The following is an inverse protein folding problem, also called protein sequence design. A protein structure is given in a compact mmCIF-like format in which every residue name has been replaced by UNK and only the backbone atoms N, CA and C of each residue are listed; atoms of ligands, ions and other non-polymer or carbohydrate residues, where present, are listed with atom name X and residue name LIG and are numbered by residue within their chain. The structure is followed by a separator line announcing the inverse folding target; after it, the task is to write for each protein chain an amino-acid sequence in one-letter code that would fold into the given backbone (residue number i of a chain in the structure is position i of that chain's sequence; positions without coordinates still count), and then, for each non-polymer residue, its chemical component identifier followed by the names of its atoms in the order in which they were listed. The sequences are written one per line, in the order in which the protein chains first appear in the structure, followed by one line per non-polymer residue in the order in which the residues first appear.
data_IF_575064714197
#
_entry.id   IF_575064714197
#
_cell.length_a   1.000
_cell.length_b   1.000
_cell.length_c   1.000
_cell.angle_alpha   90.00
_cell.angle_beta   90.00
_cell.angle_gamma   90.00
#
_symmetry.space_group_name_H-M   'P 1'
#
loop_
_entity.id
_entity.type
_entity.pdbx_description
1 polymer ?
#
# COMPACT_ATOMS: atom_id res chain seq x y z
N UNK A 1 52.36 -39.10 -54.40
CA UNK A 1 50.83 -38.77 -53.54
C UNK A 1 51.11 -38.05 -52.81
N UNK A 2 49.89 -36.75 -52.82
CA UNK A 2 50.08 -36.21 -51.53
C UNK A 2 48.57 -35.99 -51.58
N UNK A 3 48.55 -36.23 -50.56
CA UNK A 3 46.66 -36.03 -50.37
C UNK A 3 47.09 -34.42 -48.84
N UNK A 4 45.78 -33.61 -49.64
CA UNK A 4 46.03 -32.63 -48.26
C UNK A 4 44.43 -32.22 -47.83
N UNK A 5 44.11 -32.49 -46.71
CA UNK A 5 43.05 -32.06 -46.20
C UNK A 5 41.89 -31.25 -46.46
N UNK A 6 40.67 -31.15 -46.51
CA UNK A 6 39.78 -30.01 -46.18
C UNK A 6 38.82 -30.37 -45.00
N UNK A 7 38.38 -30.53 -43.83
CA UNK A 7 37.68 -30.58 -42.89
C UNK A 7 37.13 -28.83 -42.61
N UNK A 8 36.05 -28.72 -43.11
CA UNK A 8 35.22 -27.76 -42.97
C UNK A 8 34.54 -27.55 -41.34
N UNK A 9 34.95 -26.49 -40.84
CA UNK A 9 34.48 -26.11 -39.20
C UNK A 9 33.78 -25.56 -39.49
N UNK A 10 32.20 -25.09 -39.40
CA UNK A 10 31.45 -24.29 -39.16
C UNK A 10 31.05 -23.71 -37.81
N UNK A 11 31.45 -22.66 -37.87
CA UNK A 11 31.28 -21.47 -36.39
C UNK A 11 30.21 -20.82 -36.74
N UNK A 12 29.23 -21.59 -35.71
CA UNK A 12 27.83 -20.74 -35.43
C UNK A 12 28.26 -19.64 -34.13
N UNK A 13 28.31 -18.17 -34.98
CA UNK A 13 28.10 -17.19 -34.20
C UNK A 13 26.92 -16.86 -33.39
N UNK A 14 26.44 -16.80 -32.60
CA UNK A 14 25.34 -16.14 -31.37
C UNK A 14 25.61 -15.39 -30.91
N UNK A 15 25.06 -14.89 -31.49
CA UNK A 15 24.65 -13.01 -31.17
C UNK A 15 23.59 -13.09 -30.25
N UNK A 16 24.49 -13.05 -28.69
CA UNK A 16 24.04 -12.33 -27.66
C UNK A 16 23.36 -10.52 -28.10
N UNK A 17 22.24 -10.65 -28.25
CA UNK A 17 21.42 -9.26 -27.93
C UNK A 17 21.41 -8.70 -26.49
N UNK A 18 22.33 -7.98 -26.18
CA UNK A 18 21.71 -7.46 -24.87
C UNK A 18 21.04 -6.02 -24.96
N UNK A 19 19.91 -6.37 -24.73
CA UNK A 19 18.35 -5.60 -24.23
C UNK A 19 19.38 -4.53 -23.26
N UNK A 20 19.55 -2.76 -23.16
CA UNK A 20 19.54 -2.57 -22.24
C UNK A 20 18.72 -1.86 -21.83
N UNK A 21 18.17 -2.04 -20.42
CA UNK A 21 17.03 -1.64 -19.78
C UNK A 21 17.23 -0.20 -19.46
N UNK A 22 17.16 0.81 -19.92
CA UNK A 22 16.58 1.90 -19.64
C UNK A 22 15.86 1.84 -18.55
N UNK A 23 16.48 2.75 -17.42
CA UNK A 23 15.71 3.64 -16.34
C UNK A 23 14.62 4.73 -16.42
N UNK A 24 13.59 4.70 -16.23
CA UNK A 24 12.61 5.70 -16.55
C UNK A 24 11.96 6.06 -15.33
N UNK A 25 11.36 7.91 -15.19
CA UNK A 25 10.95 8.07 -14.11
C UNK A 25 9.03 8.01 -14.38
N UNK A 26 8.53 7.70 -13.24
CA UNK A 26 7.45 7.49 -13.23
C UNK A 26 6.71 7.86 -12.34
N UNK A 27 5.79 9.21 -12.92
CA UNK A 27 4.89 10.12 -11.78
C UNK A 27 3.55 9.98 -12.30
N UNK A 28 2.61 9.39 -10.67
CA UNK A 28 1.42 9.40 -10.40
C UNK A 28 0.39 10.37 -9.72
N UNK A 29 -0.95 10.97 -10.74
CA UNK A 29 -1.14 12.35 -9.87
C UNK A 29 -2.43 11.20 -9.42
N UNK A 30 -2.63 10.76 -8.37
CA UNK A 30 -3.76 10.27 -7.85
C UNK A 30 -4.87 10.99 -7.19
N UNK A 31 -6.44 10.97 -8.28
CA UNK A 31 -7.46 11.84 -7.90
C UNK A 31 -8.63 11.31 -7.34
N UNK A 32 -9.21 11.95 -6.82
CA UNK A 32 -11.13 11.47 -6.76
C UNK A 32 -11.80 11.84 -7.58
N UNK A 33 -13.18 11.39 -8.05
CA UNK A 33 -13.97 11.61 -9.16
C UNK A 33 -14.17 13.13 -9.51
N UNK A 34 -13.91 14.16 -8.00
CA UNK A 34 -14.10 15.09 -8.17
C UNK A 34 -12.77 16.13 -8.86
N UNK A 35 -11.54 15.09 -9.12
CA UNK A 35 -10.26 16.34 -9.55
C UNK A 35 -9.59 16.50 -8.02
N UNK A 36 -9.77 16.06 -6.86
CA UNK A 36 -8.97 15.89 -6.17
C UNK A 36 -8.27 15.19 -5.33
N UNK A 37 -6.79 15.99 -5.07
CA UNK A 37 -6.17 14.45 -4.80
C UNK A 37 -6.31 14.21 -4.03
N UNK A 38 -5.44 12.63 -3.84
CA UNK A 38 -6.05 11.60 -2.68
C UNK A 38 -5.44 11.27 -2.01
N UNK A 39 -4.82 11.17 -0.87
CA UNK A 39 -3.90 11.14 0.23
C UNK A 39 -3.99 9.57 0.31
N UNK A 40 -2.73 9.17 1.02
CA UNK A 40 -3.20 7.34 1.52
C UNK A 40 -3.77 6.42 0.41
N UNK A 41 -4.06 6.45 -0.82
CA UNK A 41 -4.36 5.44 -2.25
C UNK A 41 -3.07 4.89 -2.42
N UNK A 42 -3.07 3.83 -2.61
CA UNK A 42 -2.10 3.08 -2.68
C UNK A 42 -2.15 2.89 -4.47
N UNK A 43 -0.87 2.76 -4.85
CA UNK A 43 -1.01 2.29 -6.38
C UNK A 43 0.18 1.27 -6.50
N UNK A 44 -0.08 0.07 -7.42
CA UNK A 44 0.69 -0.84 -7.39
C UNK A 44 1.19 -0.63 -9.07
N UNK A 45 1.81 -1.73 -9.37
CA UNK A 45 2.44 -2.05 -11.03
C UNK A 45 3.18 -3.05 -11.14
N UNK A 46 2.69 -4.15 -11.93
CA UNK A 46 2.83 -4.95 -12.52
C UNK A 46 3.51 -5.14 -13.95
N UNK A 47 4.19 -5.31 -14.14
CA UNK A 47 5.18 -5.38 -15.59
C UNK A 47 6.36 -6.32 -15.87
N UNK A 48 7.18 -5.69 -16.50
CA UNK A 48 8.74 -6.37 -16.44
C UNK A 48 9.14 -6.59 -15.53
N UNK A 49 10.27 -7.78 -15.58
CA UNK A 49 11.40 -7.68 -13.62
C UNK A 49 12.20 -6.66 -14.19
N UNK A 50 11.68 -5.66 -12.77
CA UNK A 50 12.99 -4.37 -12.78
C UNK A 50 13.51 -5.40 -10.91
N UNK A 51 14.67 -3.95 -11.13
CA UNK A 51 15.50 -4.69 -9.99
C UNK A 51 15.48 -3.76 -8.68
N UNK A 52 14.03 -4.41 -8.64
CA UNK A 52 13.78 -3.36 -7.04
C UNK A 52 13.89 -3.76 -5.54
N UNK A 53 14.75 -3.29 -4.87
CA UNK A 53 14.82 -3.86 -3.63
C UNK A 53 13.77 -3.68 -2.80
N UNK A 54 13.20 -4.72 -2.33
CA UNK A 54 12.00 -4.80 -1.51
C UNK A 54 12.03 -5.19 0.06
N UNK A 55 12.18 -3.95 0.99
CA UNK A 55 12.15 -4.00 1.83
C UNK A 55 11.33 -5.14 2.88
N UNK A 56 11.36 -5.83 3.24
CA UNK A 56 10.72 -6.95 4.24
C UNK A 56 10.73 -6.96 5.85
N UNK A 57 11.15 -5.59 5.78
CA UNK A 57 10.52 -4.81 7.24
C UNK A 57 10.44 -3.71 7.12
N UNK A 58 8.85 -3.09 7.97
CA UNK A 58 8.27 -1.88 8.13
C UNK A 58 8.27 -1.63 9.73
N UNK A 59 7.53 -0.80 10.15
CA UNK A 59 6.85 -0.07 11.24
C UNK A 59 5.69 0.70 11.01
N UNK A 60 4.70 0.43 12.20
CA UNK A 60 3.42 1.01 12.14
C UNK A 60 3.16 1.72 13.60
N UNK A 61 3.68 2.78 13.83
CA UNK A 61 3.44 3.13 14.99
C UNK A 61 2.12 3.52 15.62
N UNK A 62 1.79 3.67 17.11
CA UNK A 62 0.31 4.37 17.40
C UNK A 62 0.94 5.36 17.98
N UNK A 63 0.77 6.44 17.67
CA UNK A 63 0.74 7.95 17.76
C UNK A 63 -0.47 9.05 17.74
N UNK A 64 -0.59 9.69 18.73
CA UNK A 64 -1.98 10.97 18.40
C UNK A 64 -3.02 9.88 18.41
N UNK A 65 -3.17 8.90 19.22
CA UNK A 65 -4.80 7.84 19.23
C UNK A 65 -4.45 6.94 17.46
N UNK A 66 -3.86 7.22 16.41
CA UNK A 66 -3.81 6.66 15.38
C UNK A 66 -2.47 5.97 14.90
N UNK A 67 -2.92 5.26 14.38
CA UNK A 67 -1.49 4.59 13.26
C UNK A 67 -0.81 5.43 12.28
N UNK A 68 0.25 4.98 12.82
CA UNK A 68 1.04 6.14 11.91
C UNK A 68 2.50 5.32 11.16
N UNK A 69 2.18 4.90 9.69
CA UNK A 69 1.50 5.44 8.79
C UNK A 69 -0.19 5.39 8.89
N UNK A 70 -1.06 6.19 8.17
CA UNK A 70 -2.14 5.43 8.29
C UNK A 70 -2.65 4.47 7.72
N UNK A 71 -2.02 4.44 6.09
CA UNK A 71 -2.16 3.48 5.13
C UNK A 71 -0.39 3.57 5.06
N UNK A 72 0.07 1.66 5.08
CA UNK A 72 1.23 1.13 5.09
C UNK A 72 1.13 -0.10 3.99
N UNK A 73 1.55 0.46 3.13
CA UNK A 73 2.13 -0.52 1.93
C UNK A 73 3.16 -1.93 2.05
N UNK A 74 2.86 -2.69 1.89
CA UNK A 74 4.21 -3.65 1.91
C UNK A 74 4.25 -4.83 1.32
N UNK A 75 5.34 -5.46 0.82
CA UNK A 75 5.62 -6.84 0.18
C UNK A 75 5.10 -7.93 0.78
N UNK A 76 4.71 -9.18 0.56
CA UNK A 76 4.09 -10.28 1.07
C UNK A 76 5.51 -10.61 1.72
N UNK A 77 5.58 -11.37 2.65
CA UNK A 77 6.71 -11.67 3.31
C UNK A 77 7.22 -10.57 4.52
N UNK A 78 6.47 -9.47 5.04
CA UNK A 78 7.15 -8.59 5.00
C UNK A 78 6.92 -8.25 7.05
N UNK A 79 7.98 -7.96 7.56
CA UNK A 79 7.78 -8.76 8.91
C UNK A 79 7.58 -6.80 10.10
N UNK A 80 6.02 -6.21 10.41
CA UNK A 80 5.85 -5.05 10.84
C UNK A 80 5.82 -4.72 12.15
N UNK A 81 6.57 -4.21 12.70
CA UNK A 81 6.81 -3.98 14.14
C UNK A 81 5.78 -2.55 14.59
N UNK A 82 4.85 -2.57 15.45
CA UNK A 82 3.95 -1.67 15.93
C UNK A 82 4.59 -1.13 17.50
N UNK A 83 5.20 -0.04 17.21
CA UNK A 83 5.68 0.92 18.39
C UNK A 83 4.39 1.14 18.65
N UNK A 84 3.78 1.84 20.04
CA UNK A 84 3.09 2.66 20.71
C UNK A 84 4.40 4.28 21.21
N UNK A 85 4.26 5.07 20.65
CA UNK A 85 4.51 6.26 20.99
C UNK A 85 3.90 7.22 22.33
N UNK A 86 2.67 6.85 21.76
CA UNK A 86 1.17 7.37 22.93
C UNK A 86 2.06 7.27 24.37
N UNK A 87 1.71 7.84 25.40
CA UNK A 87 1.50 7.82 27.00
C UNK A 87 0.37 7.25 27.45
N UNK A 88 -0.56 6.79 26.36
CA UNK A 88 -1.39 5.65 26.95
C UNK A 88 -1.40 4.36 26.29
N UNK A 89 -2.24 2.97 26.68
CA UNK A 89 -1.74 1.61 26.31
C UNK A 89 -2.58 1.57 25.39
N UNK A 90 -2.65 0.95 24.30
CA UNK A 90 -3.38 0.80 22.78
C UNK A 90 -2.81 -1.08 22.53
N UNK A 91 -4.10 -1.32 21.68
CA UNK A 91 -3.99 -2.46 21.45
C UNK A 91 -4.10 -2.71 20.16
N UNK A 92 -3.78 -3.60 19.37
CA UNK A 92 -3.38 -3.91 17.66
C UNK A 92 -4.19 -5.34 17.69
N UNK A 93 -5.17 -4.88 16.52
CA UNK A 93 -6.31 -6.06 16.01
C UNK A 93 -6.60 -6.14 14.82
N UNK A 94 -6.51 -7.25 14.10
CA UNK A 94 -7.51 -7.07 12.65
C UNK A 94 -7.73 -8.67 12.46
N UNK A 95 -9.34 -8.76 12.31
CA UNK A 95 -10.46 -9.99 11.54
C UNK A 95 -10.00 -10.04 10.01
N UNK A 96 -9.37 -9.53 9.32
CA UNK A 96 -9.14 -9.40 7.81
C UNK A 96 -8.45 -10.94 7.29
N UNK A 97 -9.23 -11.19 6.33
CA UNK A 97 -8.87 -12.64 6.38
C UNK A 97 -7.50 -12.82 5.54
N UNK A 98 -6.82 -11.81 5.03
CA UNK A 98 -5.41 -11.82 4.91
C UNK A 98 -4.31 -11.87 6.13
N UNK A 99 -4.92 -11.20 6.63
CA UNK A 99 -4.22 -11.66 8.61
C UNK A 99 -5.04 -10.98 9.37
N UNK A 100 -5.40 -12.37 10.10
CA UNK A 100 -5.94 -12.12 11.84
C UNK A 100 -5.20 -12.24 12.83
N UNK A 101 -5.01 -10.96 14.01
CA UNK A 101 -4.32 -11.44 14.85
C UNK A 101 -4.68 -10.24 16.08
N UNK A 102 -4.02 -10.32 16.86
CA UNK A 102 -4.15 -9.32 18.53
C UNK A 102 -2.82 -9.21 18.67
N UNK A 103 -2.59 -7.79 18.96
CA UNK A 103 -1.68 -7.59 20.63
C UNK A 103 -2.16 -7.15 20.78
N UNK A 104 -2.02 -7.34 22.61
CA UNK A 104 -3.02 -7.24 23.88
C UNK A 104 -2.07 -5.91 24.08
N UNK A 105 -3.48 -5.00 24.78
CA UNK A 105 -2.75 -3.98 25.36
C UNK A 105 -1.39 -3.53 25.74
N UNK A 106 -0.79 -2.69 25.18
CA UNK A 106 0.58 -2.57 26.14
C UNK A 106 1.25 -1.08 25.49
N UNK A 107 2.30 -0.73 26.26
CA UNK A 107 2.94 0.64 26.20
C UNK A 107 4.56 0.52 25.20
N UNK A 108 5.08 1.81 24.93
CA UNK A 108 6.35 1.40 24.16
C UNK A 108 5.77 0.33 23.03
N UNK A 109 7.34 -0.40 22.58
CA UNK A 109 7.20 -1.67 21.74
C UNK A 109 7.28 -3.00 21.73
N UNK A 110 6.03 -4.08 21.50
CA UNK A 110 5.54 -4.92 21.24
C UNK A 110 7.20 -6.18 20.92
N UNK A 111 7.81 -7.08 21.81
CA UNK A 111 9.15 -7.57 21.20
C UNK A 111 9.62 -8.71 20.07
N UNK A 112 8.48 -8.69 19.51
CA UNK A 112 8.27 -9.34 18.15
C UNK A 112 6.80 -9.02 17.04
N UNK A 113 7.84 -8.33 16.01
CA UNK A 113 7.02 -7.73 14.65
C UNK A 113 6.30 -9.17 14.10
N UNK A 114 5.24 -8.41 13.85
CA UNK A 114 4.13 -9.51 12.96
C UNK A 114 4.56 -9.58 11.27
N UNK A 115 4.46 -11.31 10.89
CA UNK A 115 4.38 -11.22 9.46
C UNK A 115 3.66 -11.18 8.54
N UNK A 116 3.64 -10.77 7.52
CA UNK A 116 2.35 -10.17 6.67
C UNK A 116 2.36 -10.94 5.67
N UNK A 117 2.29 -12.14 5.31
CA UNK A 117 2.94 -13.19 4.10
C UNK A 117 1.24 -13.51 3.31
N UNK A 118 0.26 -12.87 3.42
CA UNK A 118 -0.64 -13.06 2.68
C UNK A 118 -1.17 -11.65 1.93
N UNK A 119 -1.23 -11.93 0.66
CA UNK A 119 -1.41 -10.47 -0.30
C UNK A 119 -3.16 -10.30 -0.10
N UNK A 120 -3.22 -8.99 0.40
CA UNK A 120 -4.94 -8.71 0.60
C UNK A 120 -4.73 -6.95 1.43
N UNK A 121 -6.16 -7.21 1.79
CA UNK A 121 -6.03 -5.51 2.71
C UNK A 121 -6.41 -5.73 4.04
N UNK A 122 -5.18 -5.63 5.37
CA UNK A 122 -5.30 -5.62 6.52
C UNK A 122 -6.12 -4.55 7.20
N UNK A 123 -6.99 -4.31 7.86
CA UNK A 123 -7.81 -3.89 8.10
C UNK A 123 -7.71 -3.75 10.09
N UNK A 124 -6.97 -2.66 10.65
CA UNK A 124 -6.42 -2.23 11.68
C UNK A 124 -7.34 -1.62 13.15
N UNK A 125 -7.60 -1.83 13.88
CA UNK A 125 -8.19 -1.53 14.96
C UNK A 125 -7.08 -1.67 16.14
N UNK A 126 -8.15 -0.27 16.84
CA UNK A 126 -7.93 -0.39 18.54
C UNK A 126 -9.15 -0.45 19.31
N UNK A 127 -9.37 -1.41 20.96
CA UNK A 127 -10.95 -1.43 20.82
C UNK A 127 -11.48 -0.80 22.09
N UNK A 128 -10.25 0.23 22.27
CA UNK A 128 -10.20 1.48 23.46
C UNK A 128 -10.84 2.54 22.76
N UNK A 129 -10.35 2.98 21.54
CA UNK A 129 -10.38 4.19 20.63
C UNK A 129 -11.06 3.79 19.72
N UNK A 130 -12.44 3.72 19.05
CA UNK A 130 -13.39 3.78 18.33
C UNK A 130 -13.19 3.91 16.99
N UNK A 131 -12.16 5.03 16.79
CA UNK A 131 -11.97 6.12 15.62
C UNK A 131 -10.61 5.33 15.13
N UNK A 132 -9.68 4.88 15.94
CA UNK A 132 -8.18 4.71 15.74
C UNK A 132 -8.30 2.92 15.00
N UNK A 133 -8.23 3.58 13.26
CA UNK A 133 -8.06 2.79 12.17
C UNK A 133 -6.51 2.85 11.47
N UNK A 134 -6.55 1.99 10.81
CA UNK A 134 -4.96 2.17 9.70
C UNK A 134 -5.18 0.93 8.76
N UNK A 135 -4.44 0.98 7.85
CA UNK A 135 -4.58 -0.39 6.96
C UNK A 135 -3.29 -0.91 6.84
N UNK A 136 -3.42 -1.99 6.39
CA UNK A 136 -2.29 -2.56 5.88
C UNK A 136 -2.54 -3.11 4.69
N UNK A 137 -1.57 -2.64 3.39
CA UNK A 137 -1.97 -3.01 2.11
C UNK A 137 -1.12 -3.68 1.73
N UNK A 138 -1.04 -5.01 1.87
CA UNK A 138 0.06 -6.70 1.06
C UNK A 138 -0.41 -6.68 -0.01
N UNK A 139 1.09 -7.17 -0.32
CA UNK A 139 1.08 -7.01 -2.11
C UNK A 139 1.54 -8.27 -2.95
N UNK A 140 2.10 -8.87 -3.67
CA UNK A 140 3.14 -9.52 -4.57
C UNK A 140 3.85 -8.73 -5.13
N UNK A 141 3.24 -7.59 -5.81
CA UNK A 141 3.58 -6.57 -7.17
C UNK A 141 5.53 -6.07 -6.87
N UNK A 142 5.98 -6.21 -7.37
CA UNK A 142 7.33 -5.40 -7.42
C UNK A 142 7.49 -3.76 -7.12
N UNK A 143 6.38 -3.01 -7.71
CA UNK A 143 6.53 -1.12 -7.59
C UNK A 143 4.90 -0.86 -6.84
N UNK A 144 4.96 -0.52 -5.53
CA UNK A 144 4.01 0.49 -4.61
C UNK A 144 4.36 0.97 -4.25
N UNK A 145 3.46 1.80 -3.93
CA UNK A 145 3.74 3.34 -2.88
C UNK A 145 2.17 3.78 -2.56
N UNK A 146 2.33 4.58 -1.35
CA UNK A 146 1.36 5.33 -1.27
C UNK A 146 1.51 6.51 -1.12
N UNK A 147 0.49 7.32 -2.07
CA UNK A 147 0.39 8.67 -1.95
C UNK A 147 0.92 10.03 -1.08
N UNK A 148 1.26 11.17 -1.35
CA UNK A 148 1.34 12.16 -0.24
C UNK A 148 0.12 12.65 -0.09
N UNK A 149 -0.30 13.97 0.37
CA UNK A 149 -0.90 14.84 0.84
C UNK A 149 -1.55 15.75 -0.50
N UNK A 150 -0.65 15.53 -1.65
CA UNK A 150 -0.64 16.12 -3.02
C UNK A 150 -1.12 14.89 -3.59
N UNK A 151 -1.66 13.84 -3.64
CA UNK A 151 -2.31 12.95 -4.35
C UNK A 151 -0.59 11.90 -5.14
N UNK A 152 0.80 12.39 -5.04
CA UNK A 152 1.61 12.25 -5.57
C UNK A 152 2.03 11.02 -5.47
N UNK A 153 2.54 10.43 -6.15
CA UNK A 153 3.35 9.16 -6.27
C UNK A 153 4.47 8.92 -7.15
N UNK A 154 6.18 8.38 -6.94
CA UNK A 154 6.77 8.71 -7.78
C UNK A 154 7.81 7.42 -7.55
N UNK A 155 8.25 6.47 -8.86
CA UNK A 155 8.85 5.72 -8.61
C UNK A 155 10.45 5.71 -9.90
N UNK A 156 11.87 5.97 -9.06
CA UNK A 156 12.49 6.15 -9.77
C UNK A 156 13.12 4.58 -10.46
N UNK A 157 13.58 5.10 -11.32
CA UNK A 157 14.07 3.75 -12.41
C UNK A 157 13.03 3.27 -12.46
N UNK A 158 11.99 3.01 -12.79
CA UNK A 158 11.24 1.80 -13.56
C UNK A 158 11.53 1.88 -14.59
N UNK A 159 11.24 0.18 -14.87
CA UNK A 159 11.94 0.27 -16.30
C UNK A 159 11.00 0.52 -17.64
N UNK A 160 11.36 0.64 -18.86
CA UNK A 160 10.04 1.15 -19.88
C UNK A 160 9.74 -0.66 -20.00
N UNK A 161 8.79 -0.03 -20.79
CA UNK A 161 7.24 -0.83 -20.45
C UNK A 161 5.76 -1.09 -20.26
N UNK A 162 5.21 -2.23 -20.32
CA UNK A 162 4.07 -2.35 -20.50
C UNK A 162 3.60 -2.45 -19.17
N UNK A 163 2.81 -1.78 -18.21
CA UNK A 163 2.33 -2.34 -17.05
C UNK A 163 0.68 -2.25 -16.71
N UNK A 164 0.41 -3.65 -16.10
CA UNK A 164 -0.86 -3.22 -15.23
C UNK A 164 -0.84 -2.44 -14.17
N UNK A 165 -2.20 -1.28 -13.33
CA UNK A 165 -1.68 -0.81 -12.59
C UNK A 165 -2.88 -1.03 -11.69
N UNK A 166 -2.96 -0.95 -10.35
CA UNK A 166 -3.84 -1.67 -9.67
C UNK A 166 -4.01 -0.15 -8.73
N UNK A 167 -4.87 0.41 -8.25
CA UNK A 167 -5.03 1.45 -7.27
C UNK A 167 -6.31 0.68 -6.09
N UNK A 168 -5.87 1.43 -4.90
CA UNK A 168 -6.81 1.15 -3.48
C UNK A 168 -6.50 2.27 -2.56
N UNK A 169 -7.83 2.22 -1.95
CA UNK A 169 -8.05 3.40 -1.07
C UNK A 169 -8.71 2.79 0.19
N UNK A 170 -8.67 3.49 1.39
CA UNK A 170 -9.65 2.88 2.43
C UNK A 170 -11.34 3.44 2.34
N UNK A 171 -11.54 4.31 1.34
CA UNK A 171 -12.76 4.94 1.13
C UNK A 171 -13.06 4.27 -0.44
N UNK A 172 -12.19 3.00 -1.04
CA UNK A 172 -12.74 2.78 -2.04
C UNK A 172 -13.97 1.87 -2.13
N UNK A 173 -14.68 1.64 -2.57
CA UNK A 173 -16.50 0.34 -2.62
C UNK A 173 -15.77 -1.19 -2.27
N UNK A 174 -16.06 -1.41 -1.06
CA UNK A 174 -16.03 -2.73 -0.90
C UNK A 174 -14.34 -3.01 -0.22
N UNK A 175 -13.85 -1.23 -0.20
CA UNK A 175 -12.60 -1.42 0.18
C UNK A 175 -11.84 -2.58 -0.71
N UNK A 176 -12.02 -2.70 -1.84
CA UNK A 176 -11.50 -3.50 -2.74
C UNK A 176 -10.54 -3.09 -3.93
N UNK A 177 -9.71 -3.52 -3.59
CA UNK A 177 -8.58 -2.94 -5.00
C UNK A 177 -9.09 -2.87 -6.03
N UNK A 178 -8.67 -2.10 -7.27
CA UNK A 178 -9.84 -1.51 -8.62
C UNK A 178 -8.88 -1.37 -9.86
N UNK A 179 -8.66 -1.90 -10.98
CA UNK A 179 -7.76 -1.85 -12.18
C UNK A 179 -7.59 -0.29 -12.40
N UNK A 180 -6.62 0.49 -12.26
CA UNK A 180 -6.18 1.48 -13.34
C UNK A 180 -6.11 1.41 -14.43
N UNK A 181 -6.24 0.07 -15.15
CA UNK A 181 -5.62 0.05 -16.81
C UNK A 181 -4.20 -0.31 -16.45
N UNK A 182 -4.22 -0.17 -17.68
CA UNK A 182 -2.64 0.06 -18.66
C UNK A 182 -1.97 0.86 -19.00
N UNK A 183 -0.58 0.94 -18.92
CA UNK A 183 0.23 1.83 -19.20
C UNK A 183 1.39 1.48 -20.22
N UNK A 184 1.32 1.92 -21.07
CA UNK A 184 3.29 1.65 -21.39
C UNK A 184 3.87 2.97 -20.93
N UNK A 185 5.13 2.80 -19.86
CA UNK A 185 5.80 3.75 -19.84
C UNK A 185 7.21 3.65 -20.61
N UNK A 186 7.58 4.45 -21.49
CA UNK A 186 8.45 4.79 -22.43
C UNK A 186 9.72 4.91 -21.56
N UNK A 187 11.08 5.15 -22.41
CA UNK A 187 12.13 5.32 -21.85
C UNK A 187 12.63 6.83 -21.23
N UNK A 188 11.92 7.49 -21.31
CA UNK A 188 12.27 8.74 -21.10
C UNK A 188 11.16 9.62 -19.88
N UNK A 189 10.32 8.43 -19.87
CA UNK A 189 9.09 9.25 -18.33
C UNK A 189 8.06 8.89 -18.33
N UNK A 190 7.04 8.73 -18.03
CA UNK A 190 5.98 8.98 -17.93
C UNK A 190 5.46 9.78 -16.82
N UNK A 191 4.56 10.94 -16.97
CA UNK A 191 3.53 11.55 -16.10
C UNK A 191 1.61 10.88 -16.27
N UNK A 192 1.44 10.57 -15.41
CA UNK A 192 -0.30 9.60 -16.02
C UNK A 192 -0.71 10.54 -14.53
N UNK A 193 -2.14 10.67 -14.92
CA UNK A 193 -3.28 11.01 -13.67
C UNK A 193 -4.39 9.78 -13.48
N UNK A 194 -4.12 9.43 -12.48
CA UNK A 194 -5.67 8.49 -12.28
C UNK A 194 -6.45 8.95 -11.17
N UNK A 195 -7.64 8.59 -11.60
CA UNK A 195 -8.75 8.93 -11.24
C UNK A 195 -9.59 7.42 -10.16
N UNK A 196 -9.36 7.84 -8.76
CA UNK A 196 -10.12 6.31 -8.39
C UNK A 196 -11.11 6.74 -7.31
N UNK A 197 -12.48 5.65 -7.89
CA UNK A 197 -13.50 6.15 -7.40
C UNK A 197 -13.48 6.18 -5.95
N UNK A 198 -13.87 6.64 -4.56
CA UNK A 198 -14.23 6.84 -3.51
C UNK A 198 -15.33 7.07 -3.33
N UNK A 199 -15.66 6.18 -1.70
CA UNK A 199 -17.08 6.43 -1.55
C UNK A 199 -17.07 7.98 -0.30
N UNK A 200 -17.82 8.70 -0.60
CA UNK A 200 -18.32 9.81 0.34
C UNK A 200 -18.08 9.58 2.01
N UNK A 201 -16.97 10.36 2.52
CA UNK A 201 -16.93 9.67 4.02
C UNK A 201 -18.19 10.35 4.60
N UNK A 202 -19.06 9.14 5.23
CA UNK A 202 -20.29 9.24 6.20
C UNK A 202 -19.88 11.02 7.20
N UNK A 203 -19.06 11.80 6.72
CA UNK A 203 -18.96 12.76 7.91
C UNK A 203 -20.30 13.97 7.78
N UNK A 204 -21.65 13.65 6.46
CA UNK A 204 -22.57 14.50 6.21
C UNK A 204 -24.15 13.80 7.19
N UNK A 205 -24.04 12.68 7.93
CA UNK A 205 -24.76 12.28 9.17
C UNK A 205 -24.30 12.67 10.34
N UNK A 206 -25.28 13.88 10.26
CA UNK A 206 -25.60 13.91 11.86
C UNK A 206 -25.30 12.73 13.11
N UNK A 207 -24.48 12.80 13.50
CA UNK A 207 -24.45 11.62 14.71
C UNK A 207 -24.35 12.37 16.00
N UNK A 208 -25.45 13.02 15.75
CA UNK A 208 -26.64 13.33 16.83
C UNK A 208 -26.62 11.77 17.48
N UNK A 209 -26.16 11.46 18.67
CA UNK A 209 -26.82 10.01 18.75
C UNK A 209 -28.37 9.87 19.39
N UNK A 210 -29.50 9.55 18.76
CA UNK A 210 -30.75 9.89 19.27
C UNK A 210 -30.47 9.24 20.64
N UNK A 211 -31.54 9.99 21.31
CA UNK A 211 -31.82 10.63 22.93
C UNK A 211 -31.93 9.25 23.61
N UNK A 212 -31.10 8.56 24.23
CA UNK A 212 -31.16 7.42 24.60
C UNK A 212 -31.32 7.91 26.62
N UNK A 213 -32.29 6.88 27.12
CA UNK A 213 -32.23 7.03 28.31
C UNK A 213 -31.09 7.15 29.38
N UNK A 214 -30.28 6.48 28.88
CA UNK A 214 -28.99 6.74 29.66
C UNK A 214 -28.32 7.91 29.42
N UNK A 215 -28.25 8.36 27.86
CA UNK A 215 -27.87 10.04 28.05
C UNK A 215 -28.73 11.46 28.25
N UNK A 216 -29.57 11.04 29.12
CA UNK A 216 -30.47 12.27 29.76
C UNK A 216 -29.79 11.51 31.30
N UNK A 217 -30.19 10.43 31.70
CA UNK A 217 -29.86 10.05 32.96
C UNK A 217 -28.39 10.40 33.26
N UNK A 218 -27.30 10.79 32.23
CA UNK A 218 -26.20 11.30 32.20
C UNK A 218 -26.42 12.85 32.40
N UNK A 219 -26.49 13.81 31.51
CA UNK A 219 -26.60 15.24 31.48
C UNK A 219 -27.70 15.80 32.54
N UNK A 220 -28.82 14.90 33.58
CA UNK A 220 -28.74 15.47 34.43
C UNK A 220 -28.25 14.70 35.59
N UNK A 221 -27.29 14.33 35.81
CA UNK A 221 -26.55 13.64 36.95
C UNK A 221 -25.02 15.14 37.09
N UNK A 222 -24.88 15.03 35.94
CA UNK A 222 -23.48 15.98 35.15
C UNK A 222 -23.95 18.31 36.16
N UNK A 223 -25.01 18.16 36.12
CA UNK A 223 -25.86 19.69 36.76
C UNK A 223 -26.65 19.24 37.66
N UNK A 224 -26.56 17.96 38.69
CA UNK A 224 -26.67 18.66 40.53
C UNK A 224 -25.52 18.69 41.10
#
# INVERSE_FOLDING_TARGET
MRSVFSSVVLVMFSVIFSVSVSAANFEADIVDQQGKPLKFAVLTLQGPPGNVAIALKADMDQRDQQFAPHVLAVHSGTQIAFPNSDNVRHQVYSFSPAKRFELRLYEGTPSLPVLFDKPGVVVLGCNIHDSMLGYVYVTDDPWFAVSGGDGAIKFDQLAAGHYKVTLWHPDSADMQPVSGGEIDVPVNGLRQRFTLPVQPKDTDMDMTPAPSAFGDAFKKAAHE
#
